data_IF_902353367746
#
_entry.id   IF_902353367746
#
_cell.length_a   1.000
_cell.length_b   1.000
_cell.length_c   1.000
_cell.angle_alpha   90.00
_cell.angle_beta   90.00
_cell.angle_gamma   90.00
#
_symmetry.space_group_name_H-M   'P 1'
#
loop_
_entity.id
_entity.type
_entity.pdbx_description
1 polymer ?
#
# COMPACT_ATOMS: atom_id res chain seq x y z
N UNK A 1 20.52 11.19 -13.49
CA UNK A 1 19.09 11.35 -14.56
C UNK A 1 18.16 10.12 -14.60
N UNK A 2 18.95 9.11 -15.28
CA UNK A 2 18.56 7.87 -15.75
C UNK A 2 17.85 7.06 -14.53
N UNK A 3 18.63 7.15 -13.30
CA UNK A 3 17.83 6.89 -11.98
C UNK A 3 16.57 7.71 -11.95
N UNK A 4 15.69 8.08 -11.93
CA UNK A 4 14.87 8.68 -11.75
C UNK A 4 13.73 8.24 -12.55
N UNK A 5 13.94 8.68 -14.05
CA UNK A 5 13.25 7.40 -15.16
C UNK A 5 12.90 5.95 -15.25
N UNK A 6 13.97 5.15 -14.78
CA UNK A 6 13.61 3.70 -13.95
C UNK A 6 12.93 3.79 -12.86
N UNK A 7 12.72 4.72 -11.55
CA UNK A 7 12.02 4.62 -11.01
C UNK A 7 11.07 5.14 -11.23
N UNK A 8 10.29 5.85 -12.03
CA UNK A 8 8.81 6.32 -12.74
C UNK A 8 8.53 5.00 -13.21
N UNK A 9 9.14 4.28 -13.87
CA UNK A 9 8.64 3.15 -14.52
C UNK A 9 8.30 1.85 -13.65
N UNK A 10 8.96 2.00 -12.99
CA UNK A 10 8.87 0.73 -11.35
C UNK A 10 7.51 0.99 -10.78
N UNK A 11 7.44 2.52 -10.27
CA UNK A 11 6.02 3.11 -9.55
C UNK A 11 4.95 3.07 -10.67
N UNK A 12 5.03 3.26 -11.73
CA UNK A 12 3.80 2.74 -12.95
C UNK A 12 3.46 1.81 -12.70
N UNK A 13 4.32 0.84 -13.18
CA UNK A 13 4.42 -0.49 -13.13
C UNK A 13 3.57 -1.15 -12.15
N UNK A 14 3.74 -0.74 -11.04
CA UNK A 14 3.82 -1.31 -9.05
C UNK A 14 2.49 -0.64 -8.95
N UNK A 15 2.29 0.56 -9.24
CA UNK A 15 0.90 0.92 -9.26
C UNK A 15 0.02 0.31 -10.54
N UNK A 16 0.34 -0.19 -11.50
CA UNK A 16 -0.98 -0.46 -12.55
C UNK A 16 -0.91 -2.27 -11.92
N UNK A 17 0.21 -2.97 -11.38
CA UNK A 17 -0.14 -4.24 -11.03
C UNK A 17 -0.75 -4.32 -9.69
N UNK A 18 -0.58 -3.55 -8.92
CA UNK A 18 -0.99 -3.35 -7.32
C UNK A 18 -2.67 -2.81 -7.30
N UNK A 19 -2.87 -2.23 -8.39
CA UNK A 19 -4.52 -1.80 -8.47
C UNK A 19 -4.94 -2.85 -9.18
N UNK A 20 -4.74 -3.83 -10.41
CA UNK A 20 -5.10 -5.11 -10.81
C UNK A 20 -5.58 -6.30 -9.73
N UNK A 21 -4.23 -6.01 -8.43
CA UNK A 21 -4.51 -7.15 -7.99
C UNK A 21 -5.27 -6.74 -6.72
N UNK A 22 -5.80 -5.71 -6.42
CA UNK A 22 -6.77 -4.88 -5.37
C UNK A 22 -5.58 -4.93 -4.34
N UNK A 23 -4.10 -4.90 -4.33
CA UNK A 23 -3.30 -4.82 -2.86
C UNK A 23 -2.59 -3.69 -2.84
N UNK A 24 -3.07 -2.31 -3.90
CA UNK A 24 -2.45 -1.53 -3.64
C UNK A 24 -1.19 -0.68 -3.63
N UNK A 25 0.02 -1.66 -4.18
CA UNK A 25 1.11 -1.14 -4.77
C UNK A 25 2.12 -0.73 -3.35
N UNK A 26 1.68 -0.92 -1.97
CA UNK A 26 2.81 -0.97 -1.09
C UNK A 26 3.60 -1.51 -0.71
N UNK A 27 3.53 -2.99 -0.98
CA UNK A 27 4.17 -3.64 -0.95
C UNK A 27 5.79 -3.53 -2.01
N UNK A 28 5.41 -3.25 -3.15
CA UNK A 28 6.44 -2.57 -3.98
C UNK A 28 6.85 -0.92 -3.56
N UNK A 29 6.53 0.09 -2.89
CA UNK A 29 6.53 1.42 -2.96
C UNK A 29 7.43 1.55 -1.55
N UNK A 30 7.39 0.84 -0.37
CA UNK A 30 7.92 0.70 0.66
C UNK A 30 9.77 0.12 0.65
N UNK A 31 9.79 -0.71 0.07
CA UNK A 31 11.53 -1.35 -0.64
C UNK A 31 11.80 -0.42 -1.46
N UNK A 32 11.09 0.56 -2.65
CA UNK A 32 11.61 0.90 -3.46
C UNK A 32 11.67 2.52 -2.99
N UNK A 33 11.09 3.09 -1.62
CA UNK A 33 11.64 4.33 -1.32
C UNK A 33 12.91 4.01 -0.36
N UNK A 34 13.10 3.24 0.61
CA UNK A 34 14.46 2.80 0.95
C UNK A 34 15.53 2.58 0.39
N UNK A 35 15.33 1.53 -0.24
CA UNK A 35 16.52 1.60 -1.40
C UNK A 35 16.71 3.34 -2.24
N UNK A 36 15.85 4.13 -2.30
CA UNK A 36 15.98 5.17 -2.90
C UNK A 36 16.91 6.14 -1.69
N UNK A 37 17.02 5.62 -0.32
CA UNK A 37 17.80 6.24 0.40
C UNK A 37 17.31 6.94 1.97
N UNK A 38 15.31 7.33 1.45
CA UNK A 38 14.42 7.44 2.33
C UNK A 38 14.21 6.53 3.94
N UNK A 39 14.20 7.72 4.73
CA UNK A 39 13.71 7.44 6.15
C UNK A 39 12.88 5.86 5.76
N UNK A 40 12.89 5.32 7.02
CA UNK A 40 11.80 3.66 6.73
C UNK A 40 10.52 4.72 7.18
N UNK A 41 10.43 5.11 8.55
CA UNK A 41 9.44 5.77 8.56
C UNK A 41 8.11 6.92 7.85
N UNK A 42 9.22 7.61 7.13
CA UNK A 42 8.58 8.31 5.80
C UNK A 42 7.99 7.76 5.05
N UNK A 43 8.87 6.23 4.73
CA UNK A 43 8.63 5.69 3.30
C UNK A 43 7.10 4.71 3.94
N UNK A 44 7.46 4.39 5.25
CA UNK A 44 5.89 3.69 5.59
C UNK A 44 4.68 4.62 5.46
N UNK A 45 4.86 6.04 6.32
CA UNK A 45 3.77 7.00 5.92
C UNK A 45 3.44 7.05 5.00
N UNK A 46 4.51 7.34 3.33
CA UNK A 46 4.21 7.88 2.64
C UNK A 46 3.62 6.61 1.61
N UNK A 47 3.64 5.82 1.91
CA UNK A 47 3.26 4.52 1.12
C UNK A 47 1.79 3.81 1.37
N UNK A 48 1.69 4.20 3.00
CA UNK A 48 0.57 4.15 3.69
C UNK A 48 -0.83 4.98 2.91
N UNK A 49 -0.25 6.68 2.39
CA UNK A 49 -1.59 7.81 1.61
C UNK A 49 -1.28 7.01 0.33
N UNK A 50 -0.05 7.01 -0.46
CA UNK A 50 -0.77 6.07 -1.96
C UNK A 50 -1.72 4.53 -1.93
N UNK A 51 -0.99 3.63 -1.11
CA UNK A 51 -2.25 3.10 -0.76
C UNK A 51 -3.19 2.99 -0.83
N UNK A 52 -4.00 4.26 0.56
CA UNK A 52 -5.12 4.10 0.04
C UNK A 52 -5.64 4.88 -1.09
N UNK A 53 -5.37 6.05 -2.15
CA UNK A 53 -5.59 6.34 -3.01
C UNK A 53 -5.65 5.12 -3.84
N UNK A 54 -4.81 4.30 -4.04
CA UNK A 54 -4.86 3.19 -4.74
C UNK A 54 -6.04 2.34 -4.84
N UNK A 55 -6.37 1.96 -3.93
CA UNK A 55 -7.36 1.42 -3.05
C UNK A 55 -8.83 1.62 -2.98
N UNK A 56 -8.90 3.04 -3.14
CA UNK A 56 -10.09 3.91 -3.37
C UNK A 56 -10.37 3.60 -5.05
N UNK A 57 -9.03 4.17 -6.01
CA UNK A 57 -9.61 3.75 -7.51
C UNK A 57 -9.64 2.25 -7.39
N UNK A 58 -8.80 0.96 -7.22
CA UNK A 58 -9.36 0.06 -7.56
C UNK A 58 -10.72 0.19 -7.03
N UNK A 59 -11.05 0.17 -5.69
CA UNK A 59 -12.52 -0.22 -5.12
C UNK A 59 -13.90 0.24 -5.94
N UNK A 60 -13.42 1.40 -6.34
CA UNK A 60 -14.74 2.02 -7.43
C UNK A 60 -14.76 1.39 -8.84
N UNK A 61 -13.62 0.93 -9.27
CA UNK A 61 -13.32 0.39 -10.96
C UNK A 61 -14.14 -0.95 -10.58
N UNK A 62 -13.64 -2.02 -9.60
CA UNK A 62 -14.44 -3.42 -9.18
C UNK A 62 -15.70 -2.92 -8.94
N UNK A 63 -16.24 -2.17 -8.38
CA UNK A 63 -17.41 -1.63 -8.24
C UNK A 63 -18.70 -1.99 -9.24
N UNK A 64 -18.05 -1.00 -10.57
CA UNK A 64 -18.55 -1.08 -11.15
C UNK A 64 -18.75 -1.76 -12.27
N UNK A 65 -18.14 -3.04 -11.94
CA UNK A 65 -18.26 -4.26 -12.45
C UNK A 65 -19.13 -5.37 -11.63
N UNK A 66 -19.77 -4.79 -10.67
CA UNK A 66 -20.82 -5.73 -9.93
C UNK A 66 -20.00 -7.17 -9.37
N UNK A 67 -18.70 -7.56 -9.34
CA UNK A 67 -17.70 -8.21 -8.46
C UNK A 67 -17.74 -8.04 -7.23
N UNK A 68 -18.03 -6.96 -6.59
CA UNK A 68 -17.53 -6.83 -4.97
C UNK A 68 -18.65 -7.10 -4.08
N UNK A 69 -18.50 -7.66 -3.32
CA UNK A 69 -19.31 -8.92 -1.95
C UNK A 69 -19.49 -7.39 -1.09
N UNK A 70 -19.82 -6.16 -0.86
CA UNK A 70 -19.76 -5.59 0.40
C UNK A 70 -19.58 -6.20 1.39
N UNK A 71 -20.23 -7.48 1.93
CA UNK A 71 -20.44 -8.00 3.00
C UNK A 71 -19.06 -8.73 3.34
N UNK A 72 -18.73 -9.36 2.35
CA UNK A 72 -17.37 -9.67 2.41
C UNK A 72 -16.09 -8.97 2.51
N UNK A 73 -16.20 -7.81 1.94
CA UNK A 73 -15.21 -6.61 1.74
C UNK A 73 -15.49 -5.94 3.21
N UNK A 74 -16.64 -5.79 3.73
CA UNK A 74 -16.63 -5.30 5.28
C UNK A 74 -16.04 -6.00 6.04
N UNK A 75 -16.53 -7.54 6.34
CA UNK A 75 -15.67 -8.06 7.00
C UNK A 75 -14.18 -8.11 6.56
N UNK A 76 -13.53 -8.15 6.06
CA UNK A 76 -12.70 -8.16 5.43
C UNK A 76 -11.43 -6.78 5.59
N UNK A 77 -12.41 -5.68 5.72
CA UNK A 77 -11.79 -4.42 5.85
C UNK A 77 -11.67 -3.68 7.56
N UNK A 78 -12.55 -4.86 8.21
CA UNK A 78 -12.56 -4.82 9.75
C UNK A 78 -11.74 -5.20 10.38
N UNK A 79 -11.82 -6.67 10.38
CA UNK A 79 -10.53 -7.60 10.74
C UNK A 79 -8.94 -7.10 10.05
N UNK A 80 -8.78 -6.49 9.07
CA UNK A 80 -7.75 -5.46 8.33
C UNK A 80 -7.39 -4.33 9.15
N UNK A 81 -8.14 -3.74 9.71
CA UNK A 81 -7.78 -2.38 10.73
C UNK A 81 -7.69 -2.73 11.34
N UNK A 82 -8.71 -3.74 12.59
CA UNK A 82 -8.21 -4.44 13.96
C UNK A 82 -6.15 -4.91 14.13
N UNK A 83 -6.12 -5.76 12.69
CA UNK A 83 -4.81 -6.52 13.08
C UNK A 83 -3.65 -5.55 12.69
N UNK A 84 -3.72 -4.28 11.51
CA UNK A 84 -3.06 -3.39 11.46
C UNK A 84 -2.86 -2.36 13.04
N UNK A 85 -3.82 -1.95 13.44
CA UNK A 85 -3.62 -1.49 14.47
C UNK A 85 -2.74 -2.21 15.54
N UNK A 86 -2.83 -3.41 15.69
CA UNK A 86 -2.28 -3.80 16.49
C UNK A 86 -0.93 -4.58 16.10
N UNK A 87 -0.38 -4.51 14.91
CA UNK A 87 0.65 -4.88 13.76
C UNK A 87 1.48 -3.97 14.79
N UNK A 88 0.71 -2.00 14.36
CA UNK A 88 1.51 -1.25 14.75
C UNK A 88 1.97 -0.62 16.09
N UNK A 89 1.42 -1.59 16.96
CA UNK A 89 1.80 -1.13 18.58
C UNK A 89 2.89 -2.25 18.28
N UNK A 90 2.64 -3.69 17.92
CA UNK A 90 3.85 -4.44 18.20
C UNK A 90 5.54 -3.95 17.84
N UNK A 91 4.98 -3.51 16.33
CA UNK A 91 6.51 -2.97 15.97
C UNK A 91 6.94 -1.91 16.61
N UNK A 92 6.30 -0.88 17.52
CA UNK A 92 7.08 -0.29 18.55
C UNK A 92 7.76 -0.35 19.25
N UNK A 93 7.45 -2.26 20.43
CA UNK A 93 7.99 -2.82 20.84
C UNK A 93 8.92 -3.74 20.67
N UNK A 94 9.12 -4.04 19.34
CA UNK A 94 9.95 -5.00 19.20
C UNK A 94 11.58 -3.58 18.33
N UNK A 95 11.22 -2.67 17.87
CA UNK A 95 12.35 -2.46 17.25
C UNK A 95 12.41 -0.82 17.70
N UNK A 96 12.45 -0.17 18.97
CA UNK A 96 11.80 1.48 19.12
C UNK A 96 12.58 2.55 18.44
N UNK A 97 13.42 2.15 17.42
CA UNK A 97 14.06 3.04 16.72
C UNK A 97 13.54 3.14 15.42
N UNK A 98 12.65 2.15 14.81
CA UNK A 98 11.64 2.75 13.78
C UNK A 98 10.56 3.13 14.01
#
# INVERSE_FOLDING_TARGET
MWIYFVASLIGLGAGVLGSMFGLGGGFLIVPLLNIAGVDIRVAVGTSASAIFFNMLSSTIAYSRYKYVVYEAGALLSATAVVTAYFGAQLTKVLNPDL
#
